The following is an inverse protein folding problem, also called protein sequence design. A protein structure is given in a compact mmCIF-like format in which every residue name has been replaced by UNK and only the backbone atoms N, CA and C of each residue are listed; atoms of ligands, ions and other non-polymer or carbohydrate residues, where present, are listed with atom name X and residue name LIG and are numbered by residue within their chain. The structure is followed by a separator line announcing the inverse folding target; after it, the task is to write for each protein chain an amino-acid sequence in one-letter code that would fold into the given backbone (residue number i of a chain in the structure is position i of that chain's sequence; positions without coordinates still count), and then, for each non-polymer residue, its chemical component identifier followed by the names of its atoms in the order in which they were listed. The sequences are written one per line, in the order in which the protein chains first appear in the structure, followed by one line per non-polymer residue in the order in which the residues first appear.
data_IF_945286663306
#
_entry.id   IF_945286663306
#
_cell.length_a   1.000
_cell.length_b   1.000
_cell.length_c   1.000
_cell.angle_alpha   90.00
_cell.angle_beta   90.00
_cell.angle_gamma   90.00
#
_symmetry.space_group_name_H-M   'P 1'
#
loop_
_entity.id
_entity.type
_entity.pdbx_description
1 polymer ?
#
# COMPACT_ATOMS: atom_id res chain seq x y z
N UNK A 1 -7.88 -16.82 -5.55
CA UNK A 1 -8.30 -15.82 -4.95
C UNK A 1 -9.46 -15.60 -4.70
N UNK A 2 -10.34 -15.61 -3.44
CA UNK A 2 -11.97 -15.33 -4.12
C UNK A 2 -12.18 -13.39 -4.00
N UNK A 3 -12.94 -12.97 -4.60
CA UNK A 3 -12.97 -11.21 -4.97
C UNK A 3 -13.37 -11.08 -3.35
N UNK A 4 -14.00 -11.58 -2.67
CA UNK A 4 -14.89 -11.46 -0.94
C UNK A 4 -13.41 -11.27 -0.52
N UNK A 5 -12.49 -12.05 -0.49
CA UNK A 5 -11.23 -11.98 0.65
C UNK A 5 -9.92 -11.28 0.27
N UNK A 6 -10.21 -9.96 -1.05
CA UNK A 6 -9.11 -9.75 -1.62
C UNK A 6 -9.65 -7.79 -1.17
N UNK A 7 -8.57 -7.33 -0.85
CA UNK A 7 -8.28 -6.02 -0.30
C UNK A 7 -7.58 -5.25 -1.28
N UNK A 8 -7.76 -4.52 -2.10
CA UNK A 8 -7.18 -3.41 -2.85
C UNK A 8 -6.33 -2.43 -2.10
N UNK A 9 -5.39 -2.25 -2.36
CA UNK A 9 -3.93 -1.47 -1.85
C UNK A 9 -3.31 -0.46 -2.44
N UNK A 10 -3.91 1.07 -2.04
CA UNK A 10 -3.27 2.23 -3.38
C UNK A 10 -1.63 2.37 -2.59
N UNK A 11 -0.81 2.70 -3.36
CA UNK A 11 0.40 3.06 -2.34
C UNK A 11 -0.49 4.67 -1.68
N UNK A 12 -1.29 5.63 -2.42
CA UNK A 12 -1.62 6.67 -1.52
C UNK A 12 -1.87 6.68 0.04
N UNK A 13 -2.71 5.09 -0.10
CA UNK A 13 -3.31 4.73 1.50
C UNK A 13 -1.99 5.15 2.78
N UNK A 14 -0.37 5.04 1.61
CA UNK A 14 0.72 5.40 3.02
C UNK A 14 1.46 6.41 2.76
N UNK A 15 0.68 7.14 1.71
CA UNK A 15 1.54 8.72 1.58
C UNK A 15 1.63 9.62 2.27
N UNK A 16 2.84 10.14 3.12
CA UNK A 16 2.84 10.73 4.01
C UNK A 16 2.48 12.08 3.24
N UNK A 17 2.58 12.60 2.05
CA UNK A 17 2.03 14.32 1.52
C UNK A 17 1.07 14.03 1.11
N UNK A 18 -0.06 13.09 1.38
CA UNK A 18 -1.42 13.11 0.82
C UNK A 18 -2.32 13.27 2.33
N UNK A 19 -3.16 14.16 2.13
CA UNK A 19 -4.34 14.06 2.97
C UNK A 19 -4.90 13.07 3.40
N UNK A 20 -5.68 12.43 4.37
CA UNK A 20 -6.92 11.52 4.36
C UNK A 20 -7.72 11.90 3.73
N UNK A 21 -8.35 13.21 3.10
CA UNK A 21 -9.27 13.12 1.83
C UNK A 21 -8.41 12.90 0.54
N UNK A 22 -7.19 13.12 0.29
CA UNK A 22 -6.38 12.72 -0.58
C UNK A 22 -6.42 10.93 -0.47
N UNK A 23 -6.91 10.64 0.03
CA UNK A 23 -7.02 8.74 0.30
C UNK A 23 -5.68 8.09 1.24
N UNK A 24 -4.82 9.19 2.45
CA UNK A 24 -3.84 8.62 3.09
C UNK A 24 -4.84 7.86 4.12
N UNK A 25 -4.30 6.65 4.28
CA UNK A 25 -5.21 5.79 5.43
C UNK A 25 -4.34 5.45 6.79
N UNK A 26 -3.48 5.72 6.58
CA UNK A 26 -2.82 5.72 7.98
C UNK A 26 -2.34 7.21 8.49
N UNK A 27 -1.65 7.11 9.97
CA UNK A 27 -1.31 8.25 10.38
C UNK A 27 0.02 8.52 10.10
N UNK A 28 -0.03 10.11 9.92
CA UNK A 28 1.37 10.66 9.49
C UNK A 28 2.54 10.08 9.77
N UNK A 29 2.23 9.41 11.07
CA UNK A 29 3.88 9.06 12.15
C UNK A 29 4.11 7.79 11.51
N UNK A 30 2.92 6.77 10.39
CA UNK A 30 3.37 5.66 10.42
C UNK A 30 2.82 5.40 8.29
N UNK A 31 3.41 6.78 7.81
CA UNK A 31 3.44 6.93 6.48
C UNK A 31 4.99 7.42 6.14
N UNK A 32 4.71 6.88 4.98
CA UNK A 32 6.26 7.25 4.34
C UNK A 32 6.01 8.48 2.98
N UNK A 33 7.13 9.25 2.99
CA UNK A 33 6.69 9.58 1.70
C UNK A 33 7.04 8.99 0.08
N UNK A 34 6.37 9.64 -0.89
CA UNK A 34 5.62 8.85 -1.88
C UNK A 34 6.04 7.79 -2.40
N UNK A 35 5.41 6.88 -2.02
CA UNK A 35 5.46 5.25 -1.53
C UNK A 35 5.33 4.65 -2.84
N UNK A 36 5.71 3.98 -3.89
CA UNK A 36 5.71 3.30 -5.22
C UNK A 36 5.14 1.86 -5.04
N UNK A 37 4.83 1.42 -5.74
CA UNK A 37 3.87 0.31 -6.21
C UNK A 37 4.77 -1.03 -5.55
N UNK A 38 6.71 -1.14 -6.44
CA UNK A 38 7.20 -1.71 -6.25
C UNK A 38 7.17 -1.97 -4.06
N UNK A 39 7.74 -0.70 -3.56
CA UNK A 39 8.00 -0.70 -2.13
C UNK A 39 6.58 -1.54 -1.29
N UNK A 40 5.49 -1.59 -2.01
CA UNK A 40 4.45 -1.80 -1.19
C UNK A 40 4.32 -3.42 -1.76
N UNK A 41 4.74 -4.08 -2.81
CA UNK A 41 4.94 -4.97 -3.32
C UNK A 41 5.64 -5.33 -2.31
N UNK A 42 6.55 -5.00 -2.22
CA UNK A 42 8.03 -5.72 -1.33
C UNK A 42 7.91 -5.70 0.31
N UNK A 43 6.88 -4.97 0.56
CA UNK A 43 6.17 -5.37 1.93
C UNK A 43 5.39 -6.56 2.46
N UNK A 44 4.35 -6.63 1.28
CA UNK A 44 3.85 -7.27 1.50
C UNK A 44 4.24 -8.83 1.17
N UNK A 45 5.46 -9.13 0.34
CA UNK A 45 6.05 -10.21 0.28
C UNK A 45 7.14 -10.60 1.26
N UNK A 46 7.42 -9.91 2.06
CA UNK A 46 7.86 -9.97 3.31
C UNK A 46 6.78 -10.17 4.11
N UNK A 47 5.81 -9.76 4.36
CA UNK A 47 4.57 -10.23 5.32
C UNK A 47 3.97 -12.07 5.13
N UNK A 48 4.79 -12.28 3.79
CA UNK A 48 4.01 -13.44 3.44
C UNK A 48 2.23 -13.97 2.89
N UNK A 49 1.96 -12.15 2.55
CA UNK A 49 0.77 -12.33 2.37
C UNK A 49 0.58 -12.63 -0.02
N UNK A 50 -0.36 -13.35 -0.04
CA UNK A 50 -0.98 -13.58 -1.33
C UNK A 50 -0.92 -12.41 -1.67
N UNK A 51 -0.77 -11.59 -3.28
CA UNK A 51 -0.84 -10.77 -3.84
C UNK A 51 -0.50 -10.58 -5.34
N UNK A 52 -1.27 -9.80 -5.56
CA UNK A 52 -1.48 -9.61 -7.67
C UNK A 52 -1.12 -8.61 -7.20
N UNK A 53 -0.22 -7.42 -8.32
CA UNK A 53 0.09 -6.48 -8.97
C UNK A 53 -0.62 -6.32 -9.74
N UNK A 54 -1.33 -4.99 -9.97
CA UNK A 54 -2.14 -4.74 -11.30
C UNK A 54 -1.89 -3.09 -11.43
N UNK A 55 -0.33 -3.18 -12.24
CA UNK A 55 0.45 -2.10 -12.92
C UNK A 55 -0.56 -1.09 -13.49
N UNK A 56 -0.40 0.03 -13.96
CA UNK A 56 -0.48 1.58 -14.97
C UNK A 56 -2.50 1.56 -14.28
N UNK A 57 -2.69 0.98 -13.06
CA UNK A 57 -4.33 1.62 -12.59
C UNK A 57 -3.91 2.75 -12.02
N UNK A 58 -5.09 3.98 -12.28
CA UNK A 58 -5.28 5.33 -11.69
C UNK A 58 -6.08 4.87 -10.35
N UNK A 59 -5.96 5.56 -9.27
CA UNK A 59 -5.93 5.97 -8.00
C UNK A 59 -7.44 6.86 -8.33
N UNK A 60 -8.74 6.28 -7.98
CA UNK A 60 -9.87 7.01 -8.14
C UNK A 60 -10.09 8.85 -7.89
N UNK A 61 -9.05 9.00 -6.87
CA UNK A 61 -8.90 10.39 -6.54
C UNK A 61 -7.68 11.22 -7.65
N UNK A 62 -6.76 10.26 -8.26
CA UNK A 62 -6.29 10.80 -8.93
C UNK A 62 -5.85 10.05 -10.20
N UNK A 63 -7.05 9.56 -11.20
CA UNK A 63 -7.05 8.57 -12.10
C UNK A 63 -5.36 9.04 -13.08
N UNK A 64 -5.11 10.28 -13.16
CA UNK A 64 -4.02 10.18 -14.27
C UNK A 64 -3.22 9.86 -13.79
N UNK A 65 -3.00 10.04 -12.32
CA UNK A 65 -1.69 8.99 -11.57
C UNK A 65 -1.67 7.57 -11.69
N UNK A 66 -1.41 7.31 -12.75
CA UNK A 66 -1.20 5.48 -12.65
C UNK A 66 0.06 5.34 -11.66
N UNK A 67 0.14 4.90 -10.88
CA UNK A 67 0.94 4.41 -9.66
C UNK A 67 0.48 3.09 -9.45
N UNK A 68 -0.35 2.05 -10.12
CA UNK A 68 -0.75 0.97 -9.67
C UNK A 68 -1.39 0.14 -8.77
N UNK A 69 -2.12 -0.77 -8.69
CA UNK A 69 -2.37 -0.75 -7.57
C UNK A 69 -2.01 -2.45 -6.93
N UNK A 70 -2.25 -2.96 -5.60
CA UNK A 70 -2.29 -4.54 -5.09
C UNK A 70 -3.26 -4.70 -4.58
N UNK A 71 -3.59 -6.40 -5.52
CA UNK A 71 -4.47 -6.80 -4.32
C UNK A 71 -4.13 -7.65 -3.93
N UNK A 72 -4.79 -7.78 -2.51
CA UNK A 72 -3.44 -9.11 -0.82
C UNK A 72 -4.93 -9.74 -0.80
N UNK A 73 -4.51 -11.04 -0.65
CA UNK A 73 -5.47 -12.01 0.09
C UNK A 73 -5.69 -11.33 1.65
N UNK A 74 -7.05 -11.48 1.86
CA UNK A 74 -7.44 -10.65 3.02
C UNK A 74 -7.67 -11.36 4.50
N UNK A 75 -6.73 -11.78 5.55
CA UNK A 75 -7.15 -12.41 6.81
C UNK A 75 -7.61 -11.94 7.62
N UNK A 76 -8.57 -11.10 7.56
CA UNK A 76 -8.91 -10.59 8.99
C UNK A 76 -9.48 -9.13 7.95
N UNK A 77 -9.33 -7.94 8.83
CA UNK A 77 -10.21 -6.84 8.59
C UNK A 77 -8.93 -5.88 6.93
N UNK A 78 -9.44 -5.13 6.06
CA UNK A 78 -8.57 -4.14 5.82
C UNK A 78 -7.47 -3.42 6.31
N UNK A 79 -7.91 -2.81 7.39
CA UNK A 79 -7.52 -2.34 8.24
C UNK A 79 -5.89 -2.89 9.02
N UNK A 80 -6.49 -4.15 9.08
CA UNK A 80 -5.38 -4.96 9.49
C UNK A 80 -4.48 -5.59 9.04
N UNK A 81 -4.77 -5.29 7.43
CA UNK A 81 -3.68 -5.53 6.25
C UNK A 81 -3.05 -4.00 6.55
N UNK A 82 -3.92 -3.48 5.78
CA UNK A 82 -3.12 -1.44 5.75
C UNK A 82 -2.13 -1.78 6.69
N UNK A 83 -2.26 -1.88 8.03
CA UNK A 83 -1.68 -1.56 9.31
C UNK A 83 -0.27 -2.49 9.04
N UNK A 84 -0.46 -3.73 9.23
CA UNK A 84 0.71 -4.71 8.82
C UNK A 84 1.57 -4.15 7.73
N UNK A 85 1.38 -3.40 6.13
CA UNK A 85 2.07 -3.75 5.16
C UNK A 85 2.17 -1.90 5.55
N UNK A 86 2.03 -0.77 5.95
CA UNK A 86 2.50 0.21 6.40
C UNK A 86 3.81 0.04 7.26
N UNK A 87 3.13 -0.98 8.42
CA UNK A 87 4.83 -1.32 9.48
C UNK A 87 5.73 -1.84 8.62
N UNK A 88 5.58 -2.67 7.49
CA UNK A 88 6.64 -3.36 7.11
C UNK A 88 7.20 -2.56 6.06
N UNK A 89 6.50 -1.60 5.77
CA UNK A 89 6.97 -0.32 4.55
C UNK A 89 8.22 0.81 5.20
N UNK A 90 7.86 0.54 6.67
CA UNK A 90 8.65 1.59 7.44
C UNK A 90 9.93 0.61 7.77
N UNK A 91 9.61 -0.39 8.00
CA UNK A 91 10.73 -1.22 7.53
C UNK A 91 11.75 -1.16 6.88
N UNK A 92 11.55 -1.11 5.26
CA UNK A 92 11.89 -1.49 4.23
C UNK A 92 12.63 -0.35 3.86
N UNK A 93 12.23 0.80 4.00
CA UNK A 93 12.63 1.97 4.07
C UNK A 93 13.84 2.47 4.87
N UNK A 94 13.68 1.98 5.95
CA UNK A 94 14.98 1.85 7.11
C UNK A 94 16.06 0.63 6.59
N UNK A 95 15.91 -0.15 6.18
CA UNK A 95 16.61 -0.93 5.40
C UNK A 95 17.11 -0.79 4.38
N UNK A 96 16.54 0.47 3.33
CA UNK A 96 17.36 0.62 2.11
C UNK A 96 17.05 2.48 2.61
N UNK A 97 17.79 2.84 2.98
CA UNK A 97 17.59 4.71 3.12
C UNK A 97 18.40 5.21 2.28
N UNK A 98 18.48 4.64 0.83
CA UNK A 98 19.08 5.22 0.01
C UNK A 98 17.64 5.51 -1.23
N UNK A 99 17.28 6.81 -1.41
CA UNK A 99 15.78 7.01 -2.34
C UNK A 99 15.68 8.54 -1.98
#
# INVERSE_FOLDING_TARGET
MRKQDQAIIWPAYFDQTKTRKEGRRVPKSAAVQSPKILEIQEAAQKLGLNFEVVPDMGYPKTPWAKTGMLRVEKKGSKEQVIRKIANQLLKVRSENPKH
#
